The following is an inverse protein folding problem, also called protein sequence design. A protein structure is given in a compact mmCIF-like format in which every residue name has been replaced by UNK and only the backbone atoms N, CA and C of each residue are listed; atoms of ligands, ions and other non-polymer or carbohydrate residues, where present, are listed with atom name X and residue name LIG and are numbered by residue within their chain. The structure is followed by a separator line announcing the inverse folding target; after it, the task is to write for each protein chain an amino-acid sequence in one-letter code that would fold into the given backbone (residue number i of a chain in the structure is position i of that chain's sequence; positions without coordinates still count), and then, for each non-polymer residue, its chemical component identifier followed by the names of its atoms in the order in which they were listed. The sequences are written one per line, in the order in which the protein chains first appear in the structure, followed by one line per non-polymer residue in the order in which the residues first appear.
data_IF_541299078241
#
_entry.id   IF_541299078241
#
_cell.length_a   1.000
_cell.length_b   1.000
_cell.length_c   1.000
_cell.angle_alpha   90.00
_cell.angle_beta   90.00
_cell.angle_gamma   90.00
#
_symmetry.space_group_name_H-M   'P 1'
#
loop_
_entity.id
_entity.type
_entity.pdbx_description
1 polymer ?
#
# COMPACT_ATOMS: atom_id res chain seq x y z
N UNK A 1 -31.68 30.69 6.29
CA UNK A 1 -31.34 30.19 4.74
C UNK A 1 -29.83 30.05 4.36
N UNK A 2 -28.97 30.63 5.69
CA UNK A 2 -27.67 30.42 5.18
C UNK A 2 -26.81 29.00 5.76
N UNK A 3 -27.33 28.21 6.48
CA UNK A 3 -26.94 26.89 6.96
C UNK A 3 -26.86 26.32 6.16
N UNK A 4 -27.65 25.54 4.66
CA UNK A 4 -27.76 25.11 3.92
C UNK A 4 -26.84 25.42 2.75
N UNK A 5 -26.26 26.72 2.46
CA UNK A 5 -25.48 27.18 1.56
C UNK A 5 -24.08 26.36 2.25
N UNK A 6 -23.75 26.81 3.37
CA UNK A 6 -22.19 25.71 4.29
C UNK A 6 -22.06 24.82 4.45
N UNK A 7 -23.06 23.65 4.00
CA UNK A 7 -22.94 22.67 4.13
C UNK A 7 -23.21 22.05 2.86
N UNK A 8 -23.40 22.39 1.67
CA UNK A 8 -23.52 22.27 0.28
C UNK A 8 -21.10 22.67 -0.74
N UNK A 9 -20.97 23.86 0.46
CA UNK A 9 -20.09 24.73 -0.02
C UNK A 9 -18.57 23.39 0.63
N UNK A 10 -18.98 23.02 1.74
CA UNK A 10 -17.80 22.13 2.54
C UNK A 10 -17.62 20.56 2.04
N UNK A 11 -19.14 19.84 0.98
CA UNK A 11 -18.73 19.18 0.55
C UNK A 11 -18.10 19.25 -0.94
N UNK A 12 -18.16 20.17 -1.70
CA UNK A 12 -17.60 21.10 -2.96
C UNK A 12 -15.89 20.64 -2.43
N UNK A 13 -15.54 20.95 -1.10
CA UNK A 13 -14.25 20.89 -0.85
C UNK A 13 -13.35 19.86 -0.67
N UNK A 14 -14.15 18.64 -0.38
CA UNK A 14 -13.45 17.37 -0.61
C UNK A 14 -13.56 16.77 -1.39
N UNK A 15 -12.39 17.12 -2.29
CA UNK A 15 -12.19 16.35 -3.64
C UNK A 15 -12.54 14.99 -3.98
N UNK A 16 -12.58 14.89 -4.98
CA UNK A 16 -13.33 13.54 -5.17
C UNK A 16 -11.93 12.25 -4.81
N UNK A 17 -12.47 11.20 -4.16
CA UNK A 17 -11.59 10.13 -3.65
C UNK A 17 -11.08 9.72 -4.91
N UNK A 18 -9.85 9.79 -5.00
CA UNK A 18 -8.90 9.17 -6.24
C UNK A 18 -8.58 8.08 -5.78
N UNK A 19 -8.08 6.99 -7.00
CA UNK A 19 -7.70 5.75 -6.36
C UNK A 19 -5.94 6.41 -7.28
N UNK A 20 -4.96 5.86 -6.06
CA UNK A 20 -3.33 6.53 -6.28
C UNK A 20 -2.65 5.62 -7.28
N UNK A 21 -3.01 4.31 -7.41
CA UNK A 21 -2.15 2.92 -8.03
C UNK A 21 -1.52 3.59 -9.39
N UNK A 22 -1.76 4.42 -10.06
CA UNK A 22 -1.21 4.86 -11.02
C UNK A 22 0.49 5.91 -10.27
N UNK A 23 0.37 6.23 -9.19
CA UNK A 23 1.63 7.03 -8.79
C UNK A 23 2.10 6.27 -8.03
N UNK A 24 1.71 5.23 -7.38
CA UNK A 24 2.40 3.66 -6.56
C UNK A 24 3.07 3.03 -7.44
N UNK A 25 2.61 2.77 -8.53
CA UNK A 25 2.79 1.40 -9.70
C UNK A 25 4.36 2.60 -10.20
N UNK A 26 4.27 4.16 -10.19
CA UNK A 26 5.15 4.79 -11.28
C UNK A 26 6.73 4.63 -10.00
N UNK A 27 6.36 5.32 -9.20
CA UNK A 27 7.38 5.41 -7.99
C UNK A 27 8.06 3.89 -7.56
N UNK A 28 7.22 2.60 -7.98
CA UNK A 28 7.94 1.42 -7.40
C UNK A 28 8.63 0.66 -8.61
N UNK A 29 8.24 1.52 -9.72
CA UNK A 29 8.96 1.33 -11.21
C UNK A 29 10.71 1.61 -11.16
N UNK A 30 10.00 2.71 -10.64
CA UNK A 30 11.47 3.78 -10.57
C UNK A 30 12.50 3.46 -9.65
N UNK A 31 12.06 2.79 -8.39
CA UNK A 31 12.45 2.66 -7.22
C UNK A 31 13.05 1.05 -7.83
N UNK A 32 12.30 0.24 -8.70
CA UNK A 32 13.27 -1.11 -8.45
C UNK A 32 14.50 -0.58 -10.03
N UNK A 33 14.13 -0.03 -10.88
CA UNK A 33 15.57 0.37 -11.71
C UNK A 33 16.54 1.38 -11.15
N UNK A 34 16.57 2.23 -10.19
CA UNK A 34 17.60 2.63 -9.70
C UNK A 34 18.44 1.86 -8.59
N UNK A 35 17.86 0.53 -8.26
CA UNK A 35 18.48 -0.10 -7.13
C UNK A 35 19.41 -1.14 -7.69
N UNK A 36 20.96 -1.09 -7.79
CA UNK A 36 21.70 -1.43 -8.11
C UNK A 36 21.85 -3.50 -8.22
N UNK A 37 21.07 -3.75 -7.36
CA UNK A 37 21.10 -4.83 -7.05
C UNK A 37 20.60 -5.74 -8.12
N UNK A 38 21.05 -6.39 -9.21
CA UNK A 38 20.55 -7.59 -10.06
C UNK A 38 19.62 -7.79 -10.86
N UNK A 39 19.82 -7.76 -11.99
CA UNK A 39 18.81 -8.00 -12.96
C UNK A 39 17.68 -8.83 -13.25
N UNK A 40 17.99 -10.13 -12.53
CA UNK A 40 16.89 -11.32 -12.57
C UNK A 40 15.32 -11.41 -12.25
N UNK A 41 15.08 -10.15 -11.48
CA UNK A 41 13.89 -10.32 -10.84
C UNK A 41 12.72 -9.40 -10.95
N UNK A 42 12.89 -8.28 -11.78
CA UNK A 42 12.10 -7.42 -12.59
C UNK A 42 11.51 -8.17 -13.44
N UNK A 43 11.77 -9.36 -13.69
CA UNK A 43 10.66 -10.28 -15.13
C UNK A 43 9.40 -10.50 -14.24
N UNK A 44 9.69 -11.01 -12.89
CA UNK A 44 8.40 -11.60 -12.37
C UNK A 44 7.66 -10.45 -11.80
N UNK A 45 8.12 -9.64 -11.50
CA UNK A 45 6.90 -8.13 -11.24
C UNK A 45 5.77 -8.00 -12.65
N UNK A 46 4.38 -8.47 -12.36
CA UNK A 46 3.42 -8.02 -12.98
C UNK A 46 2.67 -6.85 -13.01
N UNK A 47 3.54 -5.72 -13.30
CA UNK A 47 2.79 -4.43 -13.28
C UNK A 47 1.62 -3.88 -14.38
N UNK A 48 1.88 -4.97 -15.64
CA UNK A 48 1.05 -5.28 -16.84
C UNK A 48 -0.47 -5.26 -16.53
N UNK A 49 -0.37 -6.37 -15.73
CA UNK A 49 -1.29 -6.75 -14.70
C UNK A 49 -2.35 -5.52 -14.49
N UNK A 50 -1.32 -4.71 -13.42
CA UNK A 50 -2.50 -3.61 -12.79
C UNK A 50 -2.49 -2.46 -13.65
N UNK A 51 -2.02 -1.82 -15.03
CA UNK A 51 -1.78 -0.35 -15.33
C UNK A 51 -3.08 -0.53 -16.06
N UNK A 52 -4.01 -1.90 -16.55
CA UNK A 52 -5.43 -1.25 -16.81
C UNK A 52 -6.30 -0.62 -16.10
N UNK A 53 -5.94 -0.67 -14.66
CA UNK A 53 -7.03 -0.43 -13.37
C UNK A 53 -6.20 1.43 -13.46
N UNK A 54 -4.99 1.88 -13.59
CA UNK A 54 -4.69 3.13 -13.47
C UNK A 54 -5.51 4.03 -14.28
N UNK A 55 -6.03 3.55 -15.56
CA UNK A 55 -6.26 4.86 -16.45
C UNK A 55 -8.18 4.34 -16.62
N UNK A 56 -8.60 4.04 -15.18
CA UNK A 56 -10.24 3.95 -14.90
C UNK A 56 -10.43 4.93 -14.81
N UNK A 57 -12.10 5.44 -15.85
CA UNK A 57 -12.85 6.47 -15.07
C UNK A 57 -13.70 5.98 -14.08
N UNK A 58 -13.38 6.31 -13.28
CA UNK A 58 -13.98 6.01 -11.57
C UNK A 58 -15.17 6.71 -11.12
N UNK A 59 -15.24 7.93 -12.48
CA UNK A 59 -16.26 8.70 -12.41
C UNK A 59 -18.42 7.30 -12.47
N UNK A 60 -18.24 6.11 -13.03
CA UNK A 60 -19.21 5.44 -13.37
C UNK A 60 -19.33 4.30 -12.14
N UNK A 61 -18.66 4.55 -11.31
CA UNK A 61 -18.02 3.17 -9.98
C UNK A 61 -19.23 3.66 -9.22
N UNK A 62 -19.98 3.37 -8.07
CA UNK A 62 -20.42 3.47 -6.51
C UNK A 62 -19.02 3.40 -5.97
N UNK A 63 -19.33 4.75 -5.44
CA UNK A 63 -17.89 4.91 -4.32
C UNK A 63 -18.24 4.90 -2.66
N UNK A 64 -17.34 3.84 -2.25
CA UNK A 64 -17.95 4.25 -0.64
C UNK A 64 -16.90 3.97 0.23
N UNK A 65 -16.97 4.33 1.70
CA UNK A 65 -16.03 4.40 2.37
C UNK A 65 -16.07 4.03 3.82
N UNK A 66 -15.24 2.96 4.16
CA UNK A 66 -15.11 2.73 5.73
C UNK A 66 -13.72 2.73 6.24
N UNK A 67 -14.18 3.14 7.81
CA UNK A 67 -12.75 3.42 8.40
C UNK A 67 -12.95 1.94 9.77
N UNK A 68 -11.42 1.38 9.76
CA UNK A 68 -12.32 0.09 10.66
C UNK A 68 -10.60 -0.67 10.77
N UNK A 69 -10.38 -0.08 12.05
CA UNK A 69 -9.19 -1.19 12.79
C UNK A 69 -7.80 -0.78 12.08
N UNK A 70 -7.52 0.59 11.89
CA UNK A 70 -6.74 1.05 11.73
C UNK A 70 -6.43 1.96 10.05
N UNK A 71 -7.35 0.54 9.57
CA UNK A 71 -7.60 0.92 7.92
C UNK A 71 -8.83 1.86 7.67
N UNK A 72 -8.36 2.64 6.23
CA UNK A 72 -9.02 3.53 5.90
C UNK A 72 -9.22 2.99 4.28
N UNK A 73 -10.82 2.39 3.98
CA UNK A 73 -10.84 1.73 3.05
C UNK A 73 -11.66 2.15 2.04
N UNK A 74 -10.98 2.81 0.88
CA UNK A 74 -11.98 3.00 -0.17
C UNK A 74 -12.49 1.82 -1.10
N UNK A 75 -13.37 1.84 -1.70
CA UNK A 75 -14.28 1.25 -2.23
C UNK A 75 -15.17 1.56 -3.61
N UNK A 76 -14.59 0.87 -4.63
CA UNK A 76 -15.28 1.27 -6.21
C UNK A 76 -16.02 0.22 -6.59
N UNK A 77 -17.39 0.28 -6.58
CA UNK A 77 -18.01 -0.82 -7.69
C UNK A 77 -18.75 -0.41 -8.80
N UNK A 78 -18.11 -1.59 -9.67
CA UNK A 78 -19.71 -1.12 -11.05
C UNK A 78 -20.61 -1.54 -10.52
N UNK A 79 -22.08 -1.00 -11.37
CA UNK A 79 -23.38 -1.09 -10.81
C UNK A 79 -23.90 -2.38 -11.18
N UNK A 80 -23.67 -2.86 -12.18
CA UNK A 80 -23.39 -4.39 -12.49
C UNK A 80 -23.06 -5.43 -11.71
N UNK A 81 -23.94 -6.41 -11.32
CA UNK A 81 -23.99 -7.49 -10.42
C UNK A 81 -22.76 -8.54 -10.39
N UNK A 82 -21.97 -8.93 -9.96
CA UNK A 82 -20.27 -9.27 -10.42
C UNK A 82 -19.40 -8.35 -11.18
N UNK A 83 -19.67 -6.92 -11.18
CA UNK A 83 -18.64 -6.44 -12.14
C UNK A 83 -17.71 -6.10 -11.66
N UNK A 84 -16.50 -5.13 -12.11
CA UNK A 84 -15.37 -4.85 -11.41
C UNK A 84 -15.09 -4.29 -10.42
N UNK A 85 -14.91 -4.63 -9.04
CA UNK A 85 -14.77 -3.80 -7.59
C UNK A 85 -13.23 -3.57 -7.54
N UNK A 86 -12.61 -2.28 -7.09
CA UNK A 86 -11.35 -1.69 -6.42
C UNK A 86 -11.79 -1.76 -5.01
N UNK A 87 -10.91 -1.90 -4.20
CA UNK A 87 -10.67 -1.52 -2.94
C UNK A 87 -9.17 -1.04 -3.01
N UNK A 88 -9.52 0.22 -2.13
CA UNK A 88 -8.12 0.72 -1.48
C UNK A 88 -7.71 1.09 -0.03
N UNK A 89 -6.90 -0.06 0.22
CA UNK A 89 -6.58 0.11 1.81
C UNK A 89 -5.53 1.06 1.87
N UNK A 90 -5.53 2.12 3.17
CA UNK A 90 -4.39 2.69 3.52
C UNK A 90 -4.78 2.58 5.22
N UNK A 91 -3.14 2.54 4.95
CA UNK A 91 -3.05 1.85 6.53
C UNK A 91 -1.47 3.11 7.10
N UNK A 92 -1.92 3.28 8.24
CA UNK A 92 -0.27 4.11 9.18
C UNK A 92 0.23 3.48 10.46
N UNK A 93 1.31 2.92 10.27
CA UNK A 93 1.52 2.12 11.34
C UNK A 93 2.71 2.59 12.21
N UNK A 94 2.46 3.11 13.55
CA UNK A 94 3.17 4.04 14.00
C UNK A 94 4.11 2.74 14.26
N UNK A 95 5.25 2.94 14.50
CA UNK A 95 6.64 2.21 15.28
C UNK A 95 7.78 2.98 15.86
N UNK A 96 7.63 2.85 17.21
CA UNK A 96 8.68 3.32 18.00
C UNK A 96 9.70 2.01 18.69
N UNK A 97 10.70 1.92 18.29
CA UNK A 97 11.66 0.91 18.29
C UNK A 97 13.22 0.96 18.17
N UNK A 98 14.14 -0.27 18.76
CA UNK A 98 15.31 0.61 18.74
C UNK A 98 15.84 -0.58 17.93
N UNK A 99 16.58 -0.10 16.94
CA UNK A 99 18.05 -0.41 16.11
C UNK A 99 19.18 -1.41 16.87
N UNK A 100 19.22 -2.22 16.74
CA UNK A 100 21.05 -2.33 17.50
C UNK A 100 22.13 -1.96 16.08
N UNK A 101 22.70 -0.73 16.68
CA UNK A 101 23.70 0.12 15.58
C UNK A 101 24.63 -0.10 15.79
N UNK A 102 26.12 0.17 15.13
CA UNK A 102 27.17 -0.48 15.41
C UNK A 102 27.74 -0.24 16.40
N UNK A 103 29.26 -1.30 17.03
CA UNK A 103 29.98 -0.95 17.99
C UNK A 103 30.62 0.39 17.96
N UNK A 104 30.21 0.86 19.85
CA UNK A 104 31.13 1.93 20.03
C UNK A 104 32.39 1.37 20.07
N UNK A 105 33.53 2.15 19.07
CA UNK A 105 35.16 1.64 19.04
C UNK A 105 35.82 3.04 20.03
N UNK A 106 35.89 2.76 21.00
CA UNK A 106 37.48 4.02 21.21
C UNK A 106 38.82 3.19 21.04
N UNK A 107 39.27 4.08 20.82
CA UNK A 107 40.95 3.94 20.53
C UNK A 107 40.84 2.57 19.49
N UNK A 108 40.22 2.33 18.78
CA UNK A 108 40.53 1.01 17.32
C UNK A 108 40.20 -0.21 18.38
N UNK A 109 39.40 -0.42 19.40
CA UNK A 109 38.78 -1.29 20.25
C UNK A 109 37.57 -1.16 20.37
N UNK A 110 36.75 -2.22 19.77
CA UNK A 110 35.05 -2.41 20.25
C UNK A 110 35.15 -2.01 21.76
N UNK A 111 33.87 -1.48 22.14
CA UNK A 111 33.71 -1.24 23.54
C UNK A 111 32.96 -2.68 23.95
N UNK A 112 32.17 -3.05 23.08
CA UNK A 112 30.63 -3.93 23.47
C UNK A 112 30.01 -3.53 23.71
N UNK A 113 29.39 -2.06 23.51
CA UNK A 113 28.54 -1.52 24.10
C UNK A 113 28.30 -1.25 22.22
N UNK A 114 26.74 -1.34 21.56
CA UNK A 114 26.34 -1.18 20.10
C UNK A 114 25.60 0.09 20.79
N UNK A 115 25.62 1.08 20.02
CA UNK A 115 24.76 2.30 19.94
C UNK A 115 23.04 1.79 19.67
N UNK A 116 22.12 1.80 20.55
CA UNK A 116 21.07 1.93 20.15
C UNK A 116 20.50 2.91 19.53
N UNK A 117 19.96 3.04 18.24
CA UNK A 117 19.18 3.77 17.43
C UNK A 117 18.14 4.02 17.80
N UNK A 118 17.28 5.22 18.32
CA UNK A 118 16.06 4.75 18.70
C UNK A 118 15.23 4.92 17.19
N UNK A 119 14.72 4.43 16.49
CA UNK A 119 14.00 4.54 15.26
C UNK A 119 12.39 5.13 15.61
N UNK A 120 11.56 5.88 15.61
CA UNK A 120 10.05 6.71 15.76
C UNK A 120 10.11 7.14 14.73
N UNK A 121 9.17 6.42 13.75
CA UNK A 121 8.23 6.51 12.48
C UNK A 121 6.83 6.11 12.31
N UNK A 122 6.59 6.43 11.10
CA UNK A 122 4.94 5.56 10.86
C UNK A 122 5.10 5.51 9.47
N UNK A 123 5.16 4.20 9.15
CA UNK A 123 5.00 3.51 7.84
C UNK A 123 3.84 3.38 7.49
N UNK A 124 3.37 4.06 5.77
CA UNK A 124 2.49 4.30 5.24
C UNK A 124 2.19 3.42 4.31
N UNK A 125 1.30 1.91 4.32
CA UNK A 125 0.92 1.21 3.48
C UNK A 125 -0.08 1.49 2.83
N UNK A 126 -0.23 0.87 1.12
CA UNK A 126 -1.28 1.12 0.38
C UNK A 126 -1.43 -0.64 0.00
N UNK A 127 -2.52 -0.84 0.19
CA UNK A 127 -3.21 -2.25 -0.49
C UNK A 127 -4.34 -1.90 -1.87
N UNK A 128 -4.47 -2.47 -2.71
CA UNK A 128 -5.32 -2.90 -3.77
C UNK A 128 -5.68 -3.96 -3.67
N UNK A 129 -7.26 -4.15 -4.00
CA UNK A 129 -7.80 -5.14 -4.37
C UNK A 129 -8.72 -4.94 -5.57
N UNK A 130 -8.58 -6.16 -6.43
CA UNK A 130 -8.94 -5.69 -7.52
C UNK A 130 -9.32 -6.90 -7.64
N UNK A 131 -11.22 -7.09 -8.17
CA UNK A 131 -12.08 -8.28 -7.85
C UNK A 131 -12.86 -7.91 -9.39
N UNK A 132 -12.26 -8.76 -10.58
CA UNK A 132 -12.80 -8.84 -11.66
C UNK A 132 -14.14 -9.85 -11.78
N UNK A 133 -14.67 -9.44 -12.93
CA UNK A 133 -16.02 -10.19 -12.93
C UNK A 133 -15.55 -11.34 -13.17
N UNK A 134 -14.90 -11.89 -13.98
CA UNK A 134 -14.65 -13.74 -14.35
C UNK A 134 -14.34 -14.32 -12.60
N UNK A 135 -14.46 -14.12 -11.21
CA UNK A 135 -13.58 -14.09 -10.48
C UNK A 135 -12.36 -14.11 -9.81
N UNK A 136 -11.52 -13.51 -11.37
CA UNK A 136 -10.06 -13.12 -10.67
C UNK A 136 -9.83 -12.13 -9.81
N UNK A 137 -8.73 -12.20 -8.91
CA UNK A 137 -8.58 -11.14 -7.70
C UNK A 137 -6.51 -11.19 -8.01
N UNK A 138 -6.99 -9.79 -7.70
CA UNK A 138 -5.49 -8.79 -8.06
C UNK A 138 -5.14 -8.37 -6.76
N UNK A 139 -4.26 -8.67 -6.51
CA UNK A 139 -3.51 -7.80 -5.12
C UNK A 139 -2.44 -7.27 -5.11
N UNK A 140 -2.02 -5.90 -4.40
CA UNK A 140 -0.80 -5.38 -5.18
C UNK A 140 -0.61 -4.47 -3.70
N UNK A 141 0.07 -4.45 -2.91
CA UNK A 141 0.87 -3.63 -1.93
C UNK A 141 2.04 -3.41 -2.21
N UNK A 142 1.86 -1.93 -1.60
CA UNK A 142 3.16 -1.10 -1.60
C UNK A 142 3.44 -0.23 -0.61
N UNK A 143 4.49 0.42 -0.05
CA UNK A 143 4.52 1.40 1.26
C UNK A 143 5.52 2.75 0.51
N UNK A 144 4.81 3.87 1.60
CA UNK A 144 5.35 5.14 0.67
C UNK A 144 6.76 5.00 0.57
N UNK A 145 7.85 4.74 1.21
CA UNK A 145 8.95 5.05 1.40
C UNK A 145 9.87 3.60 1.15
N UNK A 146 9.26 2.15 1.06
CA UNK A 146 10.13 1.01 0.79
C UNK A 146 9.73 0.77 -0.54
N UNK A 147 8.37 0.94 -1.15
CA UNK A 147 7.88 0.71 -2.66
C UNK A 147 7.04 -0.55 -2.33
N UNK A 148 6.77 -1.54 -3.65
CA UNK A 148 6.09 -3.04 -3.73
C UNK A 148 6.44 -3.79 -2.66
N UNK A 149 5.41 -4.27 -1.92
CA UNK A 149 5.84 -5.41 -1.10
C UNK A 149 5.28 -6.64 -0.86
N UNK A 150 3.81 -6.91 -1.81
CA UNK A 150 3.28 -7.34 -1.62
C UNK A 150 2.47 -7.52 -3.51
N UNK A 151 2.46 -9.00 -4.24
CA UNK A 151 1.69 -9.26 -5.55
C UNK A 151 1.11 -10.40 -5.19
N UNK A 152 -0.15 -10.22 -5.34
CA UNK A 152 -0.94 -11.80 -5.18
C UNK A 152 -1.58 -11.48 -6.78
N UNK A 153 -1.75 -12.69 -7.58
CA UNK A 153 -2.40 -12.89 -8.45
C UNK A 153 -3.44 -14.60 -8.09
N UNK A 154 -4.11 -14.44 -8.37
CA UNK A 154 -5.76 -15.26 -7.92
C UNK A 154 -5.03 -16.31 -7.36
N UNK A 155 -4.83 -15.73 -6.21
CA UNK A 155 -4.56 -16.05 -4.83
C UNK A 155 -2.98 -17.10 -4.69
N UNK A 156 -2.42 -16.76 -5.72
CA UNK A 156 -0.71 -17.17 -5.89
C UNK A 156 0.16 -15.76 -5.63
N UNK A 157 0.77 -15.99 -4.27
CA UNK A 157 1.94 -14.90 -4.23
C UNK A 157 2.59 -14.67 -5.45
N UNK A 158 3.49 -13.66 -5.76
CA UNK A 158 4.23 -13.36 -6.62
C UNK A 158 5.57 -13.30 -5.62
N UNK A 159 6.65 -13.62 -5.35
CA UNK A 159 7.55 -13.75 -4.99
C UNK A 159 8.18 -11.61 -5.32
N UNK A 160 8.58 -11.03 -3.85
CA UNK A 160 8.99 -9.97 -4.20
C UNK A 160 10.20 -10.30 -3.27
N UNK A 161 11.74 -10.01 -3.84
CA UNK A 161 13.06 -9.95 -2.75
C UNK A 161 12.88 -8.17 -2.26
N UNK A 162 13.24 -8.00 -1.39
CA UNK A 162 13.93 -7.14 -0.60
C UNK A 162 15.20 -7.43 -0.06
N UNK A 163 16.13 -7.11 -0.48
CA UNK A 163 17.19 -7.64 0.52
C UNK A 163 17.16 -6.75 2.36
N UNK A 164 16.56 -5.40 2.20
CA UNK A 164 16.43 -4.47 3.59
C UNK A 164 15.10 -4.45 3.72
N UNK A 165 14.84 -5.83 4.68
CA UNK A 165 13.56 -5.39 5.32
C UNK A 165 14.25 -4.70 6.90
N UNK A 166 13.37 -3.29 6.94
CA UNK A 166 14.15 -2.19 8.10
C UNK A 166 13.60 -3.68 9.83
N UNK A 167 14.06 -3.61 10.10
CA UNK A 167 14.32 -4.58 11.33
C UNK A 167 13.33 -3.76 12.60
N UNK A 168 12.24 -4.99 12.85
CA UNK A 168 11.40 -4.59 13.40
C UNK A 168 10.16 -4.35 13.24
N UNK A 169 9.34 -3.96 11.51
CA UNK A 169 8.34 -3.41 10.66
C UNK A 169 7.72 -4.60 10.86
N UNK A 170 6.30 -5.16 11.40
CA UNK A 170 5.24 -6.15 10.89
C UNK A 170 4.27 -5.19 9.55
N UNK A 171 4.86 -5.93 8.42
CA UNK A 171 3.13 -5.43 6.93
C UNK A 171 2.08 -5.47 7.43
N UNK A 172 1.09 -5.15 7.03
CA UNK A 172 -0.06 -5.31 7.23
C UNK A 172 -0.67 -6.34 6.80
N UNK A 173 -1.45 -7.18 7.82
CA UNK A 173 -1.75 -8.74 7.71
C UNK A 173 -3.53 -8.90 6.64
N UNK A 174 -2.68 -9.38 5.46
CA UNK A 174 -3.49 -9.01 4.12
C UNK A 174 -4.48 -10.05 4.25
N UNK A 175 -4.75 -11.04 5.22
CA UNK A 175 -5.70 -12.13 5.77
C UNK A 175 -6.39 -11.13 6.28
N UNK A 176 -6.61 -10.41 7.66
CA UNK A 176 -7.21 -9.81 8.35
C UNK A 176 -7.91 -8.42 6.93
N UNK A 177 -7.16 -7.64 6.24
CA UNK A 177 -7.66 -6.83 5.39
C UNK A 177 -8.51 -7.46 4.22
N UNK A 178 -8.52 -8.77 4.37
CA UNK A 178 -9.31 -9.63 3.17
C UNK A 178 -10.82 -9.72 4.04
N UNK A 179 -10.66 -10.32 5.14
CA UNK A 179 -11.57 -10.31 5.88
C UNK A 179 -12.60 -8.95 5.91
N UNK A 180 -11.78 -7.91 6.33
CA UNK A 180 -12.29 -6.70 5.92
C UNK A 180 -13.95 -6.29 4.85
N UNK A 181 -12.51 -6.48 3.87
CA UNK A 181 -13.36 -6.06 2.19
C UNK A 181 -13.87 -7.22 2.15
N UNK A 182 -14.50 -8.42 2.19
CA UNK A 182 -15.16 -9.12 2.94
C UNK A 182 -16.70 -8.88 3.12
N UNK A 183 -16.72 -8.50 4.28
CA UNK A 183 -18.04 -7.78 5.06
C UNK A 183 -18.51 -6.51 4.78
N UNK A 184 -17.97 -5.91 3.72
CA UNK A 184 -18.21 -4.88 2.99
C UNK A 184 -18.90 -4.54 1.78
#
# INVERSE_FOLDING_TARGET
MTRLFLIALTALILGSPSLKLAGDIHKDQERLVSEPWGEPQLKDVRFDLFKPFTKLDLSRFHYSRRQTGGYVIDKWAEANKGGLTIYQAAINLPVDTFEDGNPVYINGKSTGKTEKLHIKTTFKFRIYIIRQANGGELIYGTEEQEGLYQMVINNKDVPIMYEDIPLGIRYPDLKSLLKMVRRF
#
